data_IF_918139217074
#
_entry.id   IF_918139217074
#
_cell.length_a   1.000
_cell.length_b   1.000
_cell.length_c   1.000
_cell.angle_alpha   90.00
_cell.angle_beta   90.00
_cell.angle_gamma   90.00
#
_symmetry.space_group_name_H-M   'P 1'
#
loop_
_entity.id
_entity.type
_entity.pdbx_description
1 polymer ?
#
# COMPACT_ATOMS: atom_id res chain seq x y z
N UNK A 1 19.63 -0.08 0.30
CA UNK A 1 18.30 0.48 0.66
C UNK A 1 17.32 0.49 -1.07
N UNK A 2 16.01 -0.13 -0.15
CA UNK A 2 15.13 0.12 -1.41
C UNK A 2 14.69 1.61 -1.90
N UNK A 3 14.35 1.72 -3.02
CA UNK A 3 13.54 2.52 -3.29
C UNK A 3 12.54 2.92 -3.78
N UNK A 4 11.73 3.65 -3.64
CA UNK A 4 10.01 3.58 -3.94
C UNK A 4 9.48 2.86 -5.48
N UNK A 5 10.60 3.63 -6.27
CA UNK A 5 10.39 3.73 -7.50
C UNK A 5 10.43 1.91 -8.14
N UNK A 6 11.22 1.15 -7.29
CA UNK A 6 11.68 -0.13 -7.54
C UNK A 6 10.65 -0.86 -6.98
N UNK A 7 10.02 -0.99 -5.74
CA UNK A 7 8.53 -1.12 -5.08
C UNK A 7 7.05 -1.24 -6.56
N UNK A 8 7.36 0.08 -6.52
CA UNK A 8 6.70 0.47 -8.05
C UNK A 8 6.69 -0.68 -9.13
N UNK A 9 7.67 -0.70 -9.88
CA UNK A 9 7.74 -1.63 -10.48
C UNK A 9 7.73 -3.38 -10.39
N UNK A 10 8.09 -3.64 -8.79
CA UNK A 10 7.65 -5.13 -8.64
C UNK A 10 6.47 -5.39 -8.31
N UNK A 11 5.46 -4.56 -8.12
CA UNK A 11 3.96 -4.13 -7.87
C UNK A 11 3.54 -4.26 -9.06
N UNK A 12 4.09 -3.48 -10.29
CA UNK A 12 3.24 -3.70 -11.69
C UNK A 12 3.50 -4.85 -11.93
N UNK A 13 4.26 -5.78 -11.85
CA UNK A 13 4.58 -7.33 -12.32
C UNK A 13 3.72 -8.08 -12.24
N UNK A 14 3.07 -7.90 -10.64
CA UNK A 14 1.81 -8.77 -10.25
C UNK A 14 0.25 -7.65 -10.67
N UNK A 15 0.21 -6.43 -11.07
CA UNK A 15 -0.87 -6.01 -11.29
C UNK A 15 -0.08 -4.74 -12.57
N UNK A 16 -0.23 -4.86 -14.22
CA UNK A 16 0.23 -4.50 -15.14
C UNK A 16 -0.46 -3.33 -15.37
N UNK A 17 -1.84 -2.89 -15.06
CA UNK A 17 -2.81 -1.75 -15.64
C UNK A 17 -2.72 -1.23 -13.63
N UNK A 18 -2.24 -1.53 -12.87
CA UNK A 18 -2.42 -0.59 -11.89
C UNK A 18 -1.77 0.91 -11.65
N UNK A 19 -2.65 1.52 -10.90
CA UNK A 19 -1.99 3.22 -10.54
C UNK A 19 -1.36 2.57 -9.34
N UNK A 20 -0.20 2.70 -8.97
CA UNK A 20 0.60 2.10 -7.78
C UNK A 20 1.05 3.36 -7.32
N UNK A 21 0.91 3.74 -5.67
CA UNK A 21 1.57 4.72 -5.04
C UNK A 21 2.48 4.41 -3.49
N UNK A 22 3.63 4.80 -3.84
CA UNK A 22 4.47 4.04 -3.24
C UNK A 22 5.30 5.11 -1.77
N UNK A 23 4.79 5.16 -0.67
CA UNK A 23 5.55 5.77 0.53
C UNK A 23 6.42 4.95 1.32
N UNK A 24 7.27 5.48 1.39
CA UNK A 24 8.64 5.23 2.05
C UNK A 24 8.18 5.98 3.92
N UNK A 25 7.61 4.85 5.07
CA UNK A 25 7.37 5.37 5.93
C UNK A 25 8.71 6.16 6.63
N UNK A 26 9.79 5.34 6.73
CA UNK A 26 10.46 5.95 7.37
C UNK A 26 12.04 6.71 6.90
N UNK A 27 11.99 6.43 5.31
CA UNK A 27 12.99 6.79 4.67
C UNK A 27 14.56 6.46 5.06
N UNK A 28 14.37 4.86 5.65
CA UNK A 28 14.44 3.98 5.87
C UNK A 28 15.14 2.91 4.35
N UNK A 29 14.06 2.97 3.75
CA UNK A 29 14.22 1.93 2.91
C UNK A 29 13.71 0.55 3.07
N UNK A 30 12.73 0.48 4.04
CA UNK A 30 12.55 -0.92 4.61
C UNK A 30 11.30 -1.27 5.03
N UNK A 31 10.81 -0.14 5.64
CA UNK A 31 9.00 -0.55 5.42
C UNK A 31 8.30 0.78 4.57
N UNK A 32 7.53 0.06 4.15
CA UNK A 32 6.65 0.66 2.34
C UNK A 32 5.19 0.43 3.10
N UNK A 33 4.21 1.81 2.72
CA UNK A 33 2.84 2.06 2.49
C UNK A 33 2.65 1.80 0.83
N UNK A 34 2.19 0.47 0.31
CA UNK A 34 1.60 0.63 -0.88
C UNK A 34 0.18 0.71 -1.45
N UNK A 35 -0.18 1.67 -2.14
CA UNK A 35 -1.68 1.57 -2.78
C UNK A 35 -1.63 1.01 -3.80
N UNK A 36 -2.46 0.20 -4.24
CA UNK A 36 -2.65 -0.43 -5.76
C UNK A 36 -4.21 -0.25 -5.78
N UNK A 37 -4.16 0.42 -6.95
CA UNK A 37 -5.31 0.98 -7.37
C UNK A 37 -5.90 0.22 -8.84
N UNK A 38 -6.88 -0.56 -8.95
CA UNK A 38 -6.83 -0.83 -10.01
C UNK A 38 -8.42 -1.68 -10.50
N UNK A 39 -8.97 -1.28 -11.49
CA UNK A 39 -10.37 -1.77 -11.88
C UNK A 39 -10.74 -3.50 -11.67
N UNK A 40 -9.52 -4.25 -11.75
CA UNK A 40 -9.69 -5.52 -11.71
C UNK A 40 -9.88 -6.28 -10.33
N UNK A 41 -9.80 -5.61 -9.69
CA UNK A 41 -10.29 -5.59 -7.91
C UNK A 41 -11.70 -5.62 -7.75
N UNK A 42 -12.57 -4.99 -8.83
CA UNK A 42 -14.12 -5.29 -8.43
C UNK A 42 -14.50 -6.94 -8.10
N UNK A 43 -15.14 -7.00 -7.31
CA UNK A 43 -15.83 -8.13 -6.99
C UNK A 43 -14.61 -9.04 -5.88
N UNK A 44 -13.81 -8.46 -6.04
CA UNK A 44 -12.78 -9.84 -5.37
C UNK A 44 -12.58 -9.39 -4.00
N UNK A 45 -12.25 -10.22 -2.67
CA UNK A 45 -12.40 -10.11 -1.75
C UNK A 45 -10.60 -9.53 -1.04
N UNK A 46 -10.65 -8.09 -0.16
CA UNK A 46 -9.72 -7.59 0.27
C UNK A 46 -8.10 -8.37 0.69
N UNK A 47 -8.30 -9.71 0.86
CA UNK A 47 -7.80 -10.47 1.06
C UNK A 47 -7.19 -11.05 -0.10
N UNK A 48 -7.84 -11.50 -0.98
CA UNK A 48 -7.17 -12.05 -2.21
C UNK A 48 -6.87 -11.07 -3.09
N UNK A 49 -7.17 -9.24 -3.39
CA UNK A 49 -6.26 -8.31 -3.87
C UNK A 49 -5.23 -8.42 -3.02
N UNK A 50 -4.80 -8.51 -1.87
CA UNK A 50 -3.54 -7.96 -1.06
C UNK A 50 -2.65 -9.67 -1.57
N UNK A 51 -2.94 -10.69 -0.99
CA UNK A 51 -2.44 -11.81 -1.54
C UNK A 51 -2.12 -11.84 -2.95
N UNK A 52 -2.68 -11.61 -4.36
CA UNK A 52 -2.35 -11.27 -5.46
C UNK A 52 -1.02 -10.32 -5.57
N UNK A 53 -0.47 -9.47 -4.89
CA UNK A 53 0.51 -8.72 -5.25
C UNK A 53 1.15 -9.12 -4.42
N UNK A 54 1.62 -9.92 -2.81
CA UNK A 54 2.18 -10.06 -1.67
C UNK A 54 2.83 -11.51 -2.59
N UNK A 55 2.13 -11.77 -3.60
CA UNK A 55 2.55 -13.30 -4.49
C UNK A 55 4.12 -12.82 -4.96
N UNK A 56 4.21 -12.03 -5.77
CA UNK A 56 5.06 -11.61 -5.93
C UNK A 56 6.09 -10.59 -5.10
N UNK A 57 5.51 -9.80 -3.98
CA UNK A 57 6.61 -9.03 -3.07
C UNK A 57 7.33 -10.06 -1.90
N UNK A 58 6.75 -11.02 -1.73
CA UNK A 58 7.07 -12.04 -0.15
C UNK A 58 8.39 -12.81 -0.90
N UNK A 59 8.97 -13.26 -2.26
CA UNK A 59 10.14 -13.02 -2.28
C UNK A 59 11.49 -12.19 -2.20
N UNK A 60 10.96 -10.87 -2.19
CA UNK A 60 11.80 -9.54 -1.22
C UNK A 60 11.65 -9.39 0.35
N UNK A 61 10.77 -10.17 1.06
CA UNK A 61 10.59 -10.15 2.27
C UNK A 61 10.50 -11.29 2.91
N UNK A 62 11.91 -11.04 3.99
CA UNK A 62 12.03 -10.08 4.59
C UNK A 62 13.33 -8.67 4.20
N UNK A 63 13.94 -9.36 3.43
CA UNK A 63 14.69 -9.05 2.72
C UNK A 63 14.95 -9.17 0.67
N UNK A 64 15.37 -7.57 0.74
CA UNK A 64 15.39 -6.76 0.87
C UNK A 64 14.17 -5.52 2.02
N UNK A 65 13.20 -6.18 1.62
CA UNK A 65 12.21 -5.10 2.26
C UNK A 65 11.73 -5.78 3.73
N UNK A 66 11.53 -5.32 4.83
CA UNK A 66 11.41 -5.76 6.38
C UNK A 66 9.95 -6.19 6.33
N UNK A 67 9.01 -4.68 6.25
CA UNK A 67 7.58 -4.73 6.52
C UNK A 67 6.63 -4.40 4.93
N UNK A 68 5.32 -4.34 4.19
CA UNK A 68 4.74 -3.70 3.24
C UNK A 68 3.66 -3.74 4.10
N UNK A 69 3.15 -2.79 4.06
CA UNK A 69 1.74 -2.27 4.36
C UNK A 69 1.13 -2.42 2.79
N UNK A 70 0.05 -2.94 2.83
CA UNK A 70 -0.90 -3.24 1.42
C UNK A 70 -2.67 -2.68 1.43
N UNK A 71 -2.39 -1.81 0.33
CA UNK A 71 -4.25 -0.82 0.29
C UNK A 71 -4.80 -1.70 -1.00
N UNK A 72 -5.23 -2.25 -1.08
CA UNK A 72 -5.40 -2.45 -3.20
C UNK A 72 -6.94 -2.78 -2.69
N UNK A 73 -6.78 -1.34 -3.91
CA UNK A 73 -8.39 -0.67 -3.85
C UNK A 73 -8.97 -0.63 -5.17
N UNK A 74 -10.49 -0.58 -5.59
CA UNK A 74 -11.01 -0.23 -7.11
C UNK A 74 -10.91 1.48 -6.61
N UNK A 75 -10.31 1.80 -7.98
CA UNK A 75 -10.40 3.63 -8.73
C UNK A 75 -11.42 4.49 -7.45
N UNK A 76 -13.12 3.63 -7.83
CA UNK A 76 -13.72 3.97 -7.21
C UNK A 76 -13.71 4.15 -5.43
N UNK A 77 -13.11 3.24 -4.76
CA UNK A 77 -12.80 3.22 -3.21
C UNK A 77 -11.56 4.32 -2.91
N UNK A 78 -10.48 4.38 -4.37
CA UNK A 78 -9.34 5.08 -3.94
C UNK A 78 -9.91 6.49 -3.75
N UNK A 79 -11.01 7.03 -4.68
CA UNK A 79 -11.83 8.64 -4.63
C UNK A 79 -12.03 8.56 -3.25
N UNK A 80 -12.63 7.73 -2.44
CA UNK A 80 -13.10 8.01 -1.21
C UNK A 80 -12.07 7.76 0.01
N UNK A 81 -11.19 6.88 0.06
CA UNK A 81 -10.31 6.38 0.76
C UNK A 81 -9.17 7.74 0.49
N UNK A 82 -9.40 8.71 1.80
CA UNK A 82 -7.94 9.62 1.39
C UNK A 82 -6.86 9.00 1.99
N UNK A 83 -5.73 9.70 3.10
CA UNK A 83 -4.89 9.24 3.44
C UNK A 83 -4.78 7.92 4.40
N UNK A 84 -4.02 6.70 4.06
CA UNK A 84 -4.66 5.50 4.85
C UNK A 84 -3.06 4.91 5.18
N UNK A 85 -1.76 5.86 5.07
CA UNK A 85 -0.34 5.19 5.52
C UNK A 85 -0.78 4.85 6.51
N UNK A 86 -0.38 3.75 7.44
CA UNK A 86 -0.45 2.91 8.70
C UNK A 86 1.29 2.48 8.67
N UNK A 87 2.18 3.30 9.82
CA UNK A 87 3.12 2.38 10.20
C UNK A 87 3.23 1.88 12.22
N UNK A 88 2.60 0.67 11.69
CA UNK A 88 3.20 -0.55 12.77
C UNK A 88 4.11 -0.42 13.76
N UNK A 89 5.61 0.45 13.31
CA UNK A 89 6.83 0.60 13.86
C UNK A 89 6.90 1.65 14.29
N UNK A 90 6.73 2.60 13.62
CA UNK A 90 6.91 4.38 14.18
C UNK A 90 7.01 4.67 15.86
N UNK A 91 6.63 3.81 16.52
CA UNK A 91 6.65 4.31 17.96
C UNK A 91 5.67 4.69 19.10
N UNK A 92 4.38 4.19 18.64
CA UNK A 92 3.12 4.63 19.46
C UNK A 92 2.05 3.75 18.91
N UNK A 93 1.51 2.72 19.83
CA UNK A 93 0.42 2.45 20.04
C UNK A 93 -0.17 1.96 19.01
N UNK A 94 -0.28 0.59 18.47
CA UNK A 94 -1.16 0.25 16.93
C UNK A 94 -2.68 0.20 17.36
N UNK A 95 -3.25 1.48 17.38
CA UNK A 95 -4.76 1.71 17.61
C UNK A 95 -5.53 1.99 16.32
N UNK A 96 -6.09 1.36 15.30
CA UNK A 96 -7.07 1.69 13.85
C UNK A 96 -7.70 2.98 14.90
N UNK A 97 -7.82 3.98 14.86
CA UNK A 97 -9.12 5.13 15.15
C UNK A 97 -9.54 5.36 13.75
N UNK A 98 -10.47 4.86 13.51
CA UNK A 98 -11.26 5.32 12.22
C UNK A 98 -11.27 6.81 12.23
N UNK A 99 -11.03 7.64 11.30
CA UNK A 99 -11.88 8.69 10.49
C UNK A 99 -12.30 10.18 11.50
N UNK A 100 -11.14 11.04 10.89
CA UNK A 100 -12.33 12.65 10.78
C UNK A 100 -11.46 12.85 9.71
N UNK A 101 -12.52 13.07 9.11
CA UNK A 101 -12.51 14.22 7.25
C UNK A 101 -12.76 15.59 8.11
N UNK A 102 -12.15 16.55 7.72
CA UNK A 102 -13.13 18.08 7.38
C UNK A 102 -12.17 19.04 6.60
N UNK A 103 -12.15 18.91 5.30
CA UNK A 103 -12.20 20.14 4.37
C UNK A 103 -11.29 21.53 5.27
N UNK A 104 -10.63 21.77 4.35
CA UNK A 104 -10.34 23.36 4.02
C UNK A 104 -10.63 23.48 2.74
N UNK A 105 -11.83 23.91 2.62
CA UNK A 105 -12.09 25.09 1.02
C UNK A 105 -12.03 26.45 1.91
N UNK A 106 -11.26 27.19 1.04
CA UNK A 106 -11.66 28.48 1.28
C UNK A 106 -11.35 29.07 2.46
#
# INVERSE_FOLDING_TARGET
MVAADWVESEVLKAVPEALVEVIDLHGSGDHFHVRVIAELFEGMRPLQRQRMVLAVMKHHIPRPIHALDLKCMTPKQAETAGDTAFDPHGGGQGIHIKRINKQKRE
#
